data_IF_712951766057
#
_entry.id   IF_712951766057
#
_cell.length_a   1.000
_cell.length_b   1.000
_cell.length_c   1.000
_cell.angle_alpha   90.00
_cell.angle_beta   90.00
_cell.angle_gamma   90.00
#
_symmetry.space_group_name_H-M   'P 1'
#
loop_
_entity.id
_entity.type
_entity.pdbx_description
1 polymer ?
#
# COMPACT_ATOMS: atom_id res chain seq x y z
N UNK A 1 18.05 -8.25 0.37
CA UNK A 1 16.98 -7.62 0.77
C UNK A 1 16.48 -7.14 -0.58
N UNK A 2 15.72 -7.45 -1.63
CA UNK A 2 15.37 -6.90 -2.85
C UNK A 2 14.53 -5.65 -2.49
N UNK A 3 14.44 -4.41 -3.33
CA UNK A 3 13.52 -3.31 -3.76
C UNK A 3 13.14 -2.31 -2.61
N UNK A 4 14.39 -2.56 -1.77
CA UNK A 4 14.64 -1.31 -0.72
C UNK A 4 14.45 0.32 -1.05
N UNK A 5 13.29 1.15 -0.57
CA UNK A 5 13.75 2.45 -1.06
C UNK A 5 14.08 3.51 0.15
N UNK A 6 14.72 4.59 -0.35
CA UNK A 6 14.91 5.57 0.23
C UNK A 6 14.16 6.44 0.62
N UNK A 7 13.47 6.44 2.02
CA UNK A 7 12.18 7.31 2.20
C UNK A 7 13.07 8.46 3.09
N UNK A 8 12.83 9.99 3.13
CA UNK A 8 13.03 10.93 4.18
C UNK A 8 11.70 10.53 5.27
N UNK A 9 12.03 10.46 6.40
CA UNK A 9 11.26 10.54 7.54
C UNK A 9 11.51 12.10 7.91
N UNK A 10 9.78 12.72 7.53
CA UNK A 10 10.03 14.08 8.11
C UNK A 10 10.20 14.51 9.85
N UNK A 11 10.18 13.68 10.73
CA UNK A 11 9.90 13.96 12.27
C UNK A 11 11.38 14.17 12.34
N UNK A 12 12.35 12.98 11.97
CA UNK A 12 13.61 12.84 12.37
C UNK A 12 14.37 14.02 11.08
N UNK A 13 13.73 14.27 10.02
CA UNK A 13 14.71 14.90 9.05
C UNK A 13 15.69 13.44 8.62
N UNK A 14 16.16 12.44 8.91
CA UNK A 14 16.89 11.56 8.72
C UNK A 14 16.36 10.74 7.46
N UNK A 15 17.46 10.14 6.54
CA UNK A 15 16.73 8.92 5.53
C UNK A 15 16.84 7.77 5.80
N UNK A 16 15.68 6.93 5.39
CA UNK A 16 16.21 5.45 6.04
C UNK A 16 15.87 4.65 4.57
N UNK A 17 16.04 3.42 4.57
CA UNK A 17 16.09 2.52 3.66
C UNK A 17 15.16 1.76 3.99
N UNK A 18 13.89 1.77 4.12
CA UNK A 18 12.58 0.75 3.93
C UNK A 18 11.36 0.53 3.03
N UNK A 19 10.55 -0.32 3.32
CA UNK A 19 8.99 -0.18 2.62
C UNK A 19 7.65 0.96 3.41
N UNK A 20 7.10 1.40 2.68
CA UNK A 20 6.05 1.69 3.15
C UNK A 20 4.66 0.97 3.19
N UNK A 21 4.75 1.10 4.29
CA UNK A 21 3.58 -0.38 4.69
C UNK A 21 2.03 0.72 4.36
N UNK A 22 0.83 0.07 3.93
CA UNK A 22 -0.46 0.38 3.63
C UNK A 22 -1.51 -0.54 4.12
N UNK A 23 -2.40 -0.54 4.84
CA UNK A 23 -3.07 -1.49 5.59
C UNK A 23 -4.68 -1.26 5.85
N UNK A 24 -5.40 -1.70 5.20
CA UNK A 24 -6.77 -1.84 4.98
C UNK A 24 -7.44 -2.44 6.27
N UNK A 25 -7.75 -2.44 7.07
CA UNK A 25 -8.39 -2.64 8.25
C UNK A 25 -10.35 -2.16 8.59
N UNK A 26 -11.28 -3.59 9.04
CA UNK A 26 -12.82 -3.12 9.03
C UNK A 26 -12.51 -2.62 10.83
N UNK A 27 -13.70 -2.17 11.28
CA UNK A 27 -13.75 -1.58 12.53
C UNK A 27 -15.52 -1.59 12.59
N UNK A 28 -15.81 -2.30 14.04
CA UNK A 28 -16.98 -1.93 14.39
C UNK A 28 -17.22 -0.88 15.25
N UNK A 29 -16.29 -0.02 15.82
CA UNK A 29 -15.64 0.88 16.54
C UNK A 29 -15.37 0.35 18.38
N UNK A 30 -15.50 -1.03 18.13
CA UNK A 30 -15.31 -1.56 19.12
C UNK A 30 -14.25 -2.43 19.06
N UNK A 31 -13.89 -3.29 17.92
CA UNK A 31 -13.06 -4.41 17.14
C UNK A 31 -12.22 -3.60 16.04
N UNK A 32 -10.61 -3.64 15.31
CA UNK A 32 -10.27 -3.65 14.71
C UNK A 32 -9.89 -5.09 14.09
N UNK A 33 -10.04 -5.24 12.28
CA UNK A 33 -9.93 -6.57 12.06
C UNK A 33 -8.96 -6.14 10.95
N UNK A 34 -7.59 -6.46 10.80
CA UNK A 34 -6.72 -6.41 9.55
C UNK A 34 -7.38 -7.11 8.42
N UNK A 35 -7.73 -6.56 7.61
CA UNK A 35 -8.44 -6.82 6.12
C UNK A 35 -7.45 -7.20 4.98
N UNK A 36 -6.60 -6.37 4.74
CA UNK A 36 -5.64 -6.28 3.81
C UNK A 36 -4.30 -5.68 3.58
N UNK A 37 -3.33 -6.24 3.43
CA UNK A 37 -1.71 -5.05 3.32
C UNK A 37 -0.92 -4.68 2.32
N UNK A 38 -0.68 -3.55 1.62
CA UNK A 38 0.30 -3.71 1.03
C UNK A 38 1.65 -2.72 1.18
N UNK A 39 2.84 -3.42 0.59
CA UNK A 39 4.16 -2.90 0.65
C UNK A 39 4.62 -1.76 -0.42
N UNK A 40 4.60 -0.38 -0.19
CA UNK A 40 5.08 0.37 -1.15
C UNK A 40 6.24 0.94 -1.17
N UNK A 41 6.94 0.36 -2.20
CA UNK A 41 8.72 1.16 -2.67
C UNK A 41 8.27 2.05 -3.82
N UNK A 42 9.24 2.58 -3.50
CA UNK A 42 9.79 3.70 -4.30
C UNK A 42 10.63 3.91 -5.89
N UNK A 43 9.83 3.78 -6.73
CA UNK A 43 10.89 3.69 -8.25
C UNK A 43 11.86 4.29 -8.28
N UNK A 44 11.78 5.78 -8.02
CA UNK A 44 12.93 6.68 -7.84
C UNK A 44 13.89 7.04 -6.94
N UNK A 45 13.47 5.95 -5.73
CA UNK A 45 14.35 6.18 -4.96
C UNK A 45 14.87 4.38 -4.71
N UNK A 46 14.81 3.77 -5.12
CA UNK A 46 14.90 2.35 -5.86
C UNK A 46 16.52 1.96 -5.01
N UNK A 47 17.33 1.32 -4.36
CA UNK A 47 18.39 0.84 -3.97
C UNK A 47 18.66 -0.59 -4.41
N UNK A 48 17.84 -1.30 -4.70
CA UNK A 48 17.92 -2.92 -5.09
C UNK A 48 17.02 -3.02 -6.01
N UNK A 49 17.36 -3.74 -7.19
CA UNK A 49 16.48 -4.27 -8.60
C UNK A 49 16.31 -5.56 -8.14
N UNK A 50 15.51 -5.66 -9.08
CA UNK A 50 14.53 -7.26 -9.25
C UNK A 50 15.49 -8.36 -9.35
N UNK A 51 15.64 -9.25 -9.17
CA UNK A 51 16.48 -11.06 -9.10
C UNK A 51 15.17 -11.46 -10.87
N UNK A 52 16.27 -11.38 -11.47
CA UNK A 52 15.49 -11.87 -13.02
C UNK A 52 15.12 -13.46 -12.74
N UNK A 53 15.46 -14.00 -11.99
CA UNK A 53 15.15 -15.60 -11.71
C UNK A 53 13.84 -15.97 -10.79
N UNK A 54 13.21 -14.88 -10.65
CA UNK A 54 11.86 -15.35 -9.80
C UNK A 54 10.53 -15.35 -10.60
N UNK A 55 9.94 -16.06 -10.15
CA UNK A 55 8.71 -17.01 -10.82
C UNK A 55 7.84 -15.90 -10.48
N UNK A 56 7.23 -15.80 -11.89
CA UNK A 56 6.14 -14.69 -12.36
C UNK A 56 4.94 -14.90 -11.72
N UNK A 57 4.79 -16.37 -11.81
CA UNK A 57 3.53 -16.97 -11.19
C UNK A 57 3.15 -16.62 -9.56
N UNK A 58 4.19 -16.57 -8.70
CA UNK A 58 4.42 -16.57 -7.39
C UNK A 58 3.56 -15.50 -6.71
N UNK A 59 3.09 -15.37 -5.81
CA UNK A 59 2.28 -14.16 -5.34
C UNK A 59 3.27 -13.40 -4.87
N UNK A 60 4.49 -13.36 -4.30
CA UNK A 60 5.13 -12.67 -4.06
C UNK A 60 6.16 -11.79 -5.18
N UNK A 61 6.13 -12.00 -6.25
CA UNK A 61 6.08 -11.58 -7.92
C UNK A 61 4.90 -9.74 -8.20
N UNK A 62 3.60 -10.74 -7.53
CA UNK A 62 1.93 -9.98 -7.77
C UNK A 62 2.46 -8.79 -6.89
N UNK A 63 2.86 -9.06 -5.48
CA UNK A 63 2.78 -8.47 -4.81
C UNK A 63 4.03 -7.34 -5.06
N UNK A 64 5.41 -7.64 -5.10
CA UNK A 64 6.21 -7.00 -5.60
C UNK A 64 5.87 -5.97 -7.22
N UNK A 65 5.25 -6.67 -7.74
CA UNK A 65 4.50 -5.75 -8.80
C UNK A 65 3.81 -4.17 -8.14
N UNK A 66 3.01 -4.72 -7.09
CA UNK A 66 1.89 -3.73 -6.50
C UNK A 66 3.17 -2.48 -5.86
N UNK A 67 4.41 -3.04 -4.99
CA UNK A 67 5.19 -2.10 -4.84
C UNK A 67 5.10 -0.60 -5.60
N UNK A 68 5.18 -1.09 -6.51
CA UNK A 68 5.33 0.06 -7.94
C UNK A 68 4.40 1.35 -8.06
N UNK A 69 2.99 0.68 -7.80
CA UNK A 69 2.10 1.50 -7.94
C UNK A 69 1.96 2.63 -6.69
N UNK A 70 1.12 3.80 -7.33
CA UNK A 70 1.06 4.89 -6.45
C UNK A 70 0.00 4.20 -5.58
N UNK A 71 0.09 5.22 -4.04
CA UNK A 71 -1.01 5.00 -3.23
C UNK A 71 -2.22 5.03 -3.04
N UNK A 72 -2.47 5.97 -3.41
CA UNK A 72 -4.29 5.90 -4.09
C UNK A 72 -4.70 4.93 -5.21
N UNK A 73 -4.11 4.63 -5.97
CA UNK A 73 -4.34 3.48 -7.06
C UNK A 73 -4.46 1.79 -6.11
N UNK A 74 -3.04 1.91 -5.45
CA UNK A 74 -3.18 0.86 -4.30
C UNK A 74 -4.44 0.45 -3.02
N UNK A 75 -5.11 2.05 -2.82
CA UNK A 75 -6.14 2.14 -1.74
C UNK A 75 -7.59 1.97 -2.76
N UNK A 76 -7.61 2.03 -3.81
CA UNK A 76 -8.67 1.44 -4.46
C UNK A 76 -8.61 -0.06 -4.10
N UNK A 77 -7.59 -0.33 -5.11
CA UNK A 77 -7.30 -2.21 -5.11
C UNK A 77 -7.50 -2.50 -4.16
N UNK A 78 -7.64 -2.01 -3.04
CA UNK A 78 -7.40 -2.78 -1.40
C UNK A 78 -8.96 -2.73 -1.09
N UNK A 79 -9.79 -1.18 -1.52
CA UNK A 79 -10.85 -1.33 -1.71
C UNK A 79 -12.10 -2.21 -2.36
N UNK A 80 -11.77 -2.61 -3.38
CA UNK A 80 -12.14 -3.28 -4.39
C UNK A 80 -12.19 -4.96 -3.75
N UNK A 81 -10.85 -5.61 -3.74
CA UNK A 81 -10.77 -6.11 -2.96
C UNK A 81 -11.51 -6.89 -1.96
N UNK A 82 -11.56 -5.84 -0.79
CA UNK A 82 -12.60 -5.49 0.55
C UNK A 82 -14.10 -6.05 0.25
N UNK A 83 -14.30 -5.44 -0.88
CA UNK A 83 -15.91 -5.21 -1.26
C UNK A 83 -16.48 -6.63 -1.77
N UNK A 84 -14.85 -6.89 -2.59
CA UNK A 84 -15.73 -8.64 -3.58
C UNK A 84 -15.19 -9.74 -2.38
N UNK A 85 -14.85 -9.56 -0.92
CA UNK A 85 -15.11 -10.57 -0.20
C UNK A 85 -16.01 -10.15 0.82
N UNK A 86 -16.83 -9.21 0.25
CA UNK A 86 -18.02 -9.24 1.21
C UNK A 86 -18.02 -8.51 2.14
N UNK A 87 -16.85 -7.69 2.49
CA UNK A 87 -17.04 -6.50 3.67
C UNK A 87 -17.99 -5.46 3.30
N UNK A 88 -18.70 -4.92 4.05
CA UNK A 88 -19.33 -3.93 4.21
C UNK A 88 -19.25 -2.92 5.02
N UNK A 89 -19.53 -1.64 5.04
CA UNK A 89 -18.85 -0.35 5.62
C UNK A 89 -19.48 0.64 5.58
N UNK A 90 -20.26 1.44 6.51
CA UNK A 90 -20.95 2.31 5.95
C UNK A 90 -19.83 4.13 5.66
N UNK A 91 -18.90 4.05 6.27
CA UNK A 91 -17.95 4.58 6.05
C UNK A 91 -16.34 4.36 5.39
N UNK A 92 -15.09 4.82 5.19
CA UNK A 92 -14.38 4.98 4.89
C UNK A 92 -13.63 5.94 5.57
N UNK A 93 -12.76 5.09 6.50
CA UNK A 93 -11.72 6.41 7.52
C UNK A 93 -10.13 6.28 6.58
N UNK A 94 -9.61 7.66 6.68
CA UNK A 94 -8.56 7.56 6.03
C UNK A 94 -7.57 8.93 6.36
N UNK A 95 -6.43 8.72 6.50
CA UNK A 95 -5.44 9.75 6.81
C UNK A 95 -6.17 11.33 5.75
N UNK A 96 -6.00 12.38 6.10
CA UNK A 96 -5.98 13.32 5.45
C UNK A 96 -5.16 13.63 4.20
N UNK A 97 -3.77 12.70 4.61
CA UNK A 97 -2.74 13.03 3.16
C UNK A 97 -2.96 11.85 2.34
N UNK A 98 -4.21 11.36 2.01
CA UNK A 98 -4.83 10.46 1.18
C UNK A 98 -6.22 11.27 0.44
N UNK A 99 -6.33 12.33 1.31
CA UNK A 99 -7.57 12.92 0.98
C UNK A 99 -7.30 13.92 0.05
N UNK A 100 -6.30 13.98 -0.60
CA UNK A 100 -5.82 15.26 -1.47
C UNK A 100 -5.96 15.26 -3.20
N UNK A 101 -6.65 13.80 -3.40
CA UNK A 101 -7.15 13.02 -4.32
C UNK A 101 -8.54 13.75 -3.89
N UNK A 102 -9.09 14.37 -5.22
CA UNK A 102 -10.60 14.79 -5.11
C UNK A 102 -10.55 13.11 -6.12
N UNK A 103 -11.12 12.03 -4.94
CA UNK A 103 -12.09 10.81 -5.42
C UNK A 103 -13.38 11.55 -5.77
N UNK A 104 -13.84 12.68 -6.15
CA UNK A 104 -15.01 13.00 -7.10
C UNK A 104 -14.97 12.35 -8.30
N UNK A 105 -15.86 11.02 -8.21
CA UNK A 105 -16.53 10.62 -9.24
C UNK A 105 -17.83 11.06 -9.43
N UNK A 106 -18.02 11.85 -9.94
CA UNK A 106 -19.75 12.01 -10.68
C UNK A 106 -20.31 10.69 -11.60
#
# INVERSE_FOLDING_TARGET
MEWLARFKDHATGAYYKWFRMLTLGWSDGHTFLPLDFTLLSSVKAGLTGMNPGIDKRSCGYKRRKEAFHSAPHLVSELLDRAIASGVSAAYVLMDSWFARVVLATT
#
